data_IF_555776351941
#
_entry.id   IF_555776351941
#
_cell.length_a   1.000
_cell.length_b   1.000
_cell.length_c   1.000
_cell.angle_alpha   90.00
_cell.angle_beta   90.00
_cell.angle_gamma   90.00
#
_symmetry.space_group_name_H-M   'P 1'
#
loop_
_entity.id
_entity.type
_entity.pdbx_description
1 polymer ?
#
# COMPACT_ATOMS: atom_id res chain seq x y z
N UNK A 1 -49.52 22.70 -8.03
CA UNK A 1 -48.05 21.71 -7.86
C UNK A 1 -48.00 20.96 -8.91
N UNK A 2 -46.76 21.05 -10.13
CA UNK A 2 -46.80 19.95 -10.85
C UNK A 2 -45.01 19.82 -11.33
N UNK A 3 -44.17 18.78 -11.07
CA UNK A 3 -42.74 18.42 -11.23
C UNK A 3 -43.32 18.03 -12.61
N UNK A 4 -41.85 18.60 -13.17
CA UNK A 4 -41.31 18.52 -14.71
C UNK A 4 -40.46 17.47 -14.38
N UNK A 5 -40.81 16.35 -15.27
CA UNK A 5 -40.18 15.20 -15.62
C UNK A 5 -38.94 15.46 -16.32
N UNK A 6 -38.17 13.96 -16.23
CA UNK A 6 -36.74 13.85 -17.01
C UNK A 6 -36.92 14.21 -18.48
N UNK A 7 -36.13 14.45 -18.94
CA UNK A 7 -36.22 14.46 -20.24
C UNK A 7 -35.13 13.85 -20.85
N UNK A 8 -34.66 12.82 -21.78
CA UNK A 8 -33.68 11.90 -22.03
C UNK A 8 -32.81 12.49 -23.57
N UNK A 9 -32.25 13.52 -22.94
CA UNK A 9 -31.37 14.30 -24.77
C UNK A 9 -30.50 13.29 -25.28
N UNK A 10 -30.75 12.45 -27.00
CA UNK A 10 -30.00 12.02 -27.33
C UNK A 10 -29.32 12.20 -28.01
N UNK A 11 -28.14 11.25 -28.10
CA UNK A 11 -26.29 11.61 -28.35
C UNK A 11 -26.81 12.18 -29.62
N UNK A 12 -27.57 12.08 -30.81
CA UNK A 12 -27.33 12.89 -32.09
C UNK A 12 -27.15 14.33 -31.64
N UNK A 13 -27.19 15.09 -30.83
CA UNK A 13 -27.02 16.53 -30.99
C UNK A 13 -25.31 16.87 -30.79
N UNK A 14 -25.18 16.22 -29.72
CA UNK A 14 -22.96 16.50 -29.99
C UNK A 14 -22.51 16.32 -31.45
N UNK A 15 -23.29 15.55 -32.66
CA UNK A 15 -22.05 14.94 -33.48
C UNK A 15 -22.35 16.47 -34.70
N UNK A 16 -23.16 17.60 -34.17
CA UNK A 16 -22.95 18.56 -35.55
C UNK A 16 -22.78 19.96 -35.05
N UNK A 17 -21.98 20.08 -33.49
CA UNK A 17 -21.57 21.11 -33.15
C UNK A 17 -20.07 21.27 -33.44
N UNK A 18 -19.21 20.04 -33.76
CA UNK A 18 -18.20 19.71 -33.95
C UNK A 18 -17.48 20.45 -35.42
N UNK A 19 -18.56 20.57 -36.85
CA UNK A 19 -18.18 20.85 -37.98
C UNK A 19 -18.49 22.18 -38.23
N UNK A 20 -17.62 23.40 -37.53
CA UNK A 20 -18.17 24.78 -37.57
C UNK A 20 -16.75 25.64 -37.04
N UNK A 21 -15.69 25.01 -36.68
CA UNK A 21 -14.23 25.79 -36.36
C UNK A 21 -13.52 25.29 -37.44
N UNK A 22 -13.83 25.30 -38.62
CA UNK A 22 -12.57 24.94 -39.25
C UNK A 22 -12.53 26.09 -40.54
N UNK A 23 -12.35 27.21 -40.09
CA UNK A 23 -10.95 28.40 -40.87
C UNK A 23 -10.75 29.41 -39.55
N UNK A 24 -9.45 29.39 -40.15
CA UNK A 24 -8.34 30.52 -39.78
C UNK A 24 -7.29 30.37 -39.10
N UNK A 25 -6.51 29.74 -39.05
CA UNK A 25 -5.09 29.64 -37.89
C UNK A 25 -3.81 29.43 -38.81
N UNK A 26 -2.90 30.00 -38.59
CA UNK A 26 -2.00 30.06 -39.61
C UNK A 26 -0.88 28.49 -39.67
N UNK A 27 -0.31 28.02 -40.67
CA UNK A 27 0.42 27.36 -40.21
C UNK A 27 1.75 27.17 -39.67
N UNK A 28 1.94 26.30 -38.42
CA UNK A 28 3.00 25.75 -38.12
C UNK A 28 2.98 24.63 -38.53
N UNK A 29 3.89 24.21 -39.67
CA UNK A 29 4.18 22.94 -40.15
C UNK A 29 5.39 22.71 -39.77
N UNK A 30 5.86 22.45 -38.71
CA UNK A 30 6.75 21.92 -38.12
C UNK A 30 7.25 21.09 -36.57
N UNK A 31 6.03 20.81 -35.80
CA UNK A 31 5.79 19.85 -34.89
C UNK A 31 5.52 18.83 -34.59
N UNK A 32 5.22 17.84 -35.62
CA UNK A 32 4.29 17.03 -35.31
C UNK A 32 4.86 15.59 -36.22
N UNK A 33 6.03 15.97 -36.98
CA UNK A 33 6.57 14.91 -37.95
C UNK A 33 7.86 14.52 -37.22
N UNK A 34 8.22 14.35 -35.86
CA UNK A 34 9.42 13.70 -34.99
C UNK A 34 8.90 12.85 -33.99
N UNK A 35 7.98 11.95 -34.14
CA UNK A 35 8.27 11.32 -32.62
C UNK A 35 9.53 10.65 -32.33
N UNK A 36 10.21 12.03 -30.93
CA UNK A 36 11.25 11.27 -31.01
C UNK A 36 11.25 9.51 -30.93
N UNK A 37 12.71 9.20 -32.15
CA UNK A 37 13.15 7.76 -32.44
C UNK A 37 13.66 7.90 -31.04
N UNK A 38 13.22 7.28 -29.87
CA UNK A 38 13.46 7.30 -28.73
C UNK A 38 14.31 5.55 -29.11
N UNK A 39 15.25 5.57 -28.90
CA UNK A 39 16.11 4.34 -30.00
C UNK A 39 15.13 3.17 -29.00
N UNK A 40 14.61 2.23 -29.75
CA UNK A 40 13.79 1.52 -28.90
C UNK A 40 14.60 0.30 -28.44
N UNK A 41 14.14 0.31 -26.83
CA UNK A 41 15.00 -0.34 -25.73
C UNK A 41 14.82 -1.84 -26.10
N UNK A 42 16.38 -2.27 -26.30
CA UNK A 42 17.04 -3.03 -26.19
C UNK A 42 16.23 -4.46 -25.36
N UNK A 43 15.50 -4.75 -26.30
CA UNK A 43 14.48 -5.68 -25.82
C UNK A 43 15.05 -7.01 -25.06
N UNK A 44 16.19 -7.02 -25.67
CA UNK A 44 17.18 -8.37 -25.16
C UNK A 44 17.42 -7.46 -23.56
N UNK A 45 18.03 -6.81 -23.24
CA UNK A 45 18.73 -5.89 -21.85
C UNK A 45 17.47 -5.77 -21.52
N UNK A 46 15.72 -5.37 -21.69
CA UNK A 46 14.66 -5.37 -20.77
C UNK A 46 14.01 -6.10 -20.20
N UNK A 47 14.37 -7.65 -20.81
CA UNK A 47 13.69 -8.62 -20.61
C UNK A 47 14.48 -9.57 -19.59
N UNK A 48 16.11 -9.21 -19.90
CA UNK A 48 17.85 -9.33 -19.06
C UNK A 48 17.04 -8.85 -17.61
N UNK A 49 16.71 -7.67 -17.49
CA UNK A 49 16.44 -7.05 -16.07
C UNK A 49 15.35 -7.18 -15.61
N UNK A 50 14.13 -7.77 -16.07
CA UNK A 50 13.12 -8.29 -16.08
C UNK A 50 13.05 -9.66 -15.13
N UNK A 51 14.35 -10.49 -15.74
CA UNK A 51 14.63 -11.62 -15.00
C UNK A 51 15.50 -11.50 -13.98
N UNK A 52 16.35 -10.73 -13.86
CA UNK A 52 17.16 -10.32 -13.16
C UNK A 52 16.13 -10.02 -11.74
N UNK A 53 15.40 -8.85 -11.53
CA UNK A 53 13.94 -8.86 -10.58
C UNK A 53 13.25 -9.82 -9.95
N UNK A 54 12.80 -10.54 -10.81
CA UNK A 54 12.21 -11.65 -10.98
C UNK A 54 12.62 -12.70 -9.62
N UNK A 55 13.65 -12.76 -10.39
CA UNK A 55 14.73 -13.71 -9.61
C UNK A 55 15.14 -13.08 -8.01
N UNK A 56 14.98 -11.81 -7.79
CA UNK A 56 15.98 -10.77 -6.38
C UNK A 56 14.63 -10.96 -5.61
N UNK A 57 13.23 -10.72 -6.47
CA UNK A 57 11.81 -11.04 -6.00
C UNK A 57 11.97 -12.20 -5.01
N UNK A 58 11.97 -13.55 -6.28
CA UNK A 58 11.74 -14.48 -5.37
C UNK A 58 12.19 -14.71 -4.40
N UNK A 59 13.51 -14.47 -4.75
CA UNK A 59 14.38 -15.04 -3.06
C UNK A 59 13.79 -14.07 -1.91
N UNK A 60 13.99 -13.17 -2.24
CA UNK A 60 13.81 -12.15 -0.71
C UNK A 60 12.13 -12.41 0.11
N UNK A 61 11.04 -13.22 -1.41
CA UNK A 61 9.59 -13.43 -1.15
C UNK A 61 9.76 -15.14 0.12
N UNK A 62 11.20 -15.46 -0.63
CA UNK A 62 11.33 -17.00 -0.11
C UNK A 62 11.95 -16.50 1.53
N UNK A 63 12.56 -15.78 1.93
CA UNK A 63 13.06 -15.53 2.84
C UNK A 63 12.02 -14.99 3.65
N UNK A 64 11.30 -14.67 3.82
CA UNK A 64 10.09 -13.87 4.30
C UNK A 64 8.75 -15.13 4.69
N UNK A 65 8.61 -15.96 3.62
CA UNK A 65 7.62 -17.07 3.99
C UNK A 65 7.67 -17.76 4.91
N UNK A 66 8.97 -18.38 5.48
CA UNK A 66 8.64 -19.50 6.86
C UNK A 66 8.65 -18.07 8.11
N UNK A 67 8.68 -16.43 8.00
CA UNK A 67 8.45 -15.55 9.07
C UNK A 67 6.97 -15.36 8.95
N UNK A 68 6.28 -15.57 8.05
CA UNK A 68 4.14 -15.56 7.59
C UNK A 68 4.47 -16.12 7.72
N UNK A 69 4.69 -17.68 8.06
CA UNK A 69 4.06 -18.99 8.44
C UNK A 69 3.71 -18.88 9.83
N UNK A 70 4.93 -18.37 10.53
CA UNK A 70 5.09 -18.25 12.32
C UNK A 70 4.07 -17.27 12.49
N UNK A 71 3.79 -16.41 11.99
CA UNK A 71 2.58 -15.60 12.11
C UNK A 71 1.35 -15.98 12.04
N UNK A 72 1.45 -16.23 11.22
CA UNK A 72 0.10 -17.24 11.13
C UNK A 72 -0.27 -18.55 11.81
N UNK A 73 0.28 -19.06 12.27
CA UNK A 73 0.42 -20.05 13.48
C UNK A 73 0.67 -19.87 15.14
N UNK A 74 0.50 -18.53 15.21
CA UNK A 74 0.61 -17.98 16.31
C UNK A 74 -0.80 -17.95 16.91
N UNK A 75 -1.26 -18.43 18.04
CA UNK A 75 -2.28 -18.74 18.86
C UNK A 75 -2.45 -17.83 19.61
N UNK A 76 -1.44 -17.09 20.53
CA UNK A 76 -1.33 -16.68 21.53
C UNK A 76 -1.11 -15.08 20.99
N UNK A 77 -1.58 -13.94 21.97
CA UNK A 77 -0.66 -12.63 21.43
C UNK A 77 0.99 -12.59 21.59
N UNK A 78 1.58 -13.32 22.39
CA UNK A 78 2.67 -13.25 23.13
C UNK A 78 3.76 -13.80 22.00
N UNK A 79 2.77 -15.01 21.33
CA UNK A 79 3.55 -15.59 19.97
C UNK A 79 3.60 -14.77 19.29
N UNK A 80 2.28 -14.14 18.55
CA UNK A 80 2.17 -13.42 18.04
C UNK A 80 3.08 -12.21 17.88
N UNK A 81 3.12 -11.78 18.80
CA UNK A 81 4.18 -10.31 19.14
C UNK A 81 5.69 -10.79 18.89
N UNK A 82 6.09 -11.81 19.14
CA UNK A 82 7.30 -12.72 19.20
C UNK A 82 7.75 -12.84 17.51
N UNK A 83 6.69 -13.19 16.71
CA UNK A 83 6.81 -13.53 15.22
C UNK A 83 6.59 -12.49 14.51
N UNK A 84 5.79 -11.04 14.95
CA UNK A 84 5.80 -9.98 14.67
C UNK A 84 7.21 -9.20 14.94
N UNK A 85 7.76 -9.61 15.90
CA UNK A 85 9.25 -8.75 16.33
C UNK A 85 10.33 -9.27 15.31
N UNK A 86 10.46 -10.07 14.91
CA UNK A 86 11.27 -10.97 14.10
C UNK A 86 10.44 -10.79 12.51
N UNK A 87 9.15 -10.67 12.49
CA UNK A 87 9.35 -10.23 10.96
C UNK A 87 9.80 -8.47 10.97
N UNK A 88 9.44 -7.80 11.88
CA UNK A 88 9.91 -6.41 12.03
C UNK A 88 11.47 -5.92 11.55
N UNK A 89 12.02 -6.87 12.20
CA UNK A 89 13.37 -7.01 12.54
C UNK A 89 13.88 -7.67 11.02
N UNK A 90 13.42 -8.15 10.58
CA UNK A 90 13.58 -8.61 8.83
C UNK A 90 13.08 -7.46 8.24
N UNK A 91 12.52 -7.00 8.13
CA UNK A 91 12.05 -5.57 7.23
C UNK A 91 13.34 -4.30 7.73
N UNK A 92 13.59 -3.98 9.13
CA UNK A 92 14.52 -3.56 9.38
C UNK A 92 15.89 -3.90 8.54
N UNK A 93 16.12 -4.96 8.20
CA UNK A 93 17.60 -5.59 8.10
C UNK A 93 17.23 -5.19 6.29
N UNK A 94 16.35 -5.70 5.64
CA UNK A 94 16.40 -5.82 4.37
C UNK A 94 16.39 -4.43 2.91
N UNK A 95 16.56 -3.69 3.99
CA UNK A 95 16.75 -2.38 2.69
C UNK A 95 18.06 -1.89 2.53
N UNK A 96 18.77 -1.47 1.23
CA UNK A 96 19.99 -1.03 1.35
C UNK A 96 20.16 0.63 2.39
N UNK A 97 21.60 0.66 2.70
CA UNK A 97 21.74 1.69 3.23
C UNK A 97 21.89 3.01 2.55
N UNK A 98 20.86 4.01 2.97
CA UNK A 98 20.72 5.32 1.69
C UNK A 98 22.10 5.85 1.71
N UNK A 99 22.80 6.12 0.59
CA UNK A 99 23.52 6.96 0.46
C UNK A 99 23.43 8.48 1.60
N UNK A 100 24.54 8.53 1.94
CA UNK A 100 24.33 9.56 3.29
C UNK A 100 23.90 11.25 2.62
N UNK A 101 24.40 11.11 1.07
CA UNK A 101 24.89 12.39 0.05
C UNK A 101 23.53 12.94 -0.06
N UNK A 102 23.34 13.79 1.03
CA UNK A 102 21.85 15.10 0.60
C UNK A 102 20.71 14.21 1.62
N UNK A 103 20.67 13.29 2.23
CA UNK A 103 20.17 13.47 3.57
C UNK A 103 19.91 14.17 4.29
N UNK A 104 18.87 15.05 4.81
CA UNK A 104 19.13 15.80 5.97
C UNK A 104 19.41 15.11 7.25
N UNK A 105 20.84 15.56 8.03
CA UNK A 105 21.38 15.04 9.05
C UNK A 105 20.46 14.27 9.80
N UNK A 106 20.22 12.83 9.92
CA UNK A 106 19.79 12.03 10.82
C UNK A 106 18.92 10.83 10.44
N UNK A 107 18.90 10.53 9.14
CA UNK A 107 18.14 9.53 8.78
C UNK A 107 19.02 8.32 8.36
N UNK A 108 19.34 7.34 9.43
CA UNK A 108 20.39 6.90 8.93
C UNK A 108 20.16 5.29 8.24
N UNK A 109 19.17 4.92 8.06
CA UNK A 109 18.06 3.54 7.48
C UNK A 109 17.03 3.24 7.17
N UNK A 110 16.60 4.34 6.20
CA UNK A 110 15.21 3.66 5.49
C UNK A 110 15.69 3.93 3.77
N UNK A 111 16.42 2.56 3.50
CA UNK A 111 15.87 1.96 1.99
C UNK A 111 14.51 1.49 1.44
N UNK A 112 14.23 1.98 0.62
CA UNK A 112 13.24 0.89 0.06
C UNK A 112 13.42 -0.59 0.30
N UNK A 113 12.24 -1.47 0.28
CA UNK A 113 12.67 -2.67 0.28
C UNK A 113 12.87 -3.63 -0.93
N UNK A 114 13.25 -4.69 -1.21
CA UNK A 114 13.89 -5.12 -1.73
C UNK A 114 12.34 -5.00 -3.40
N UNK A 115 12.96 -5.05 -4.52
CA UNK A 115 11.98 -4.98 -5.56
C UNK A 115 11.15 -5.92 -6.04
N UNK A 116 10.47 -6.26 -6.04
CA UNK A 116 8.73 -7.04 -6.35
C UNK A 116 8.32 -7.91 -4.83
N UNK A 117 8.81 -7.57 -3.68
CA UNK A 117 7.96 -7.42 -2.34
C UNK A 117 6.79 -7.58 -2.28
N UNK A 118 6.32 -8.35 -1.78
CA UNK A 118 5.02 -8.82 -2.06
C UNK A 118 4.41 -8.02 -0.48
N UNK A 119 4.90 -6.89 -0.18
CA UNK A 119 4.33 -5.89 0.55
C UNK A 119 2.57 -6.14 1.18
N UNK A 120 1.83 -5.91 -0.32
CA UNK A 120 0.25 -6.27 0.55
C UNK A 120 -0.10 -7.54 1.07
N UNK A 121 0.41 -8.54 0.14
CA UNK A 121 0.36 -9.85 0.85
C UNK A 121 0.60 -10.23 2.63
N UNK A 122 1.89 -9.57 2.46
CA UNK A 122 2.53 -9.28 4.04
C UNK A 122 1.15 -8.61 4.68
N UNK A 123 0.64 -7.90 4.18
CA UNK A 123 -0.12 -6.92 5.42
C UNK A 123 -1.29 -7.89 5.37
N UNK A 124 -1.53 -8.32 4.56
CA UNK A 124 -3.12 -9.20 4.30
C UNK A 124 -2.81 -10.68 5.65
N UNK A 125 -1.73 -11.55 5.63
CA UNK A 125 -1.43 -12.46 6.06
C UNK A 125 -1.18 -11.96 7.99
N UNK A 126 -0.50 -10.87 7.84
CA UNK A 126 -0.63 -10.69 9.18
C UNK A 126 -2.02 -9.85 10.04
N UNK A 127 -2.64 -9.63 8.96
CA UNK A 127 -4.08 -8.93 9.70
C UNK A 127 -4.99 -9.68 10.12
N UNK A 128 -4.46 -11.15 8.81
CA UNK A 128 -5.56 -12.01 8.88
C UNK A 128 -5.40 -13.37 10.32
N UNK A 129 -3.79 -13.33 10.73
CA UNK A 129 -3.49 -14.03 11.62
C UNK A 129 -3.93 -12.75 12.91
N UNK A 130 -3.76 -11.61 13.07
CA UNK A 130 -4.31 -11.04 14.14
C UNK A 130 -5.88 -11.29 14.54
N UNK A 131 -6.06 -11.47 13.42
CA UNK A 131 -8.17 -11.65 13.75
C UNK A 131 -8.56 -12.96 14.13
N UNK A 132 -7.52 -14.00 14.12
CA UNK A 132 -7.70 -14.99 14.34
C UNK A 132 -7.35 -15.46 16.18
N UNK A 133 -6.88 -14.39 16.32
CA UNK A 133 -6.80 -14.57 18.16
C UNK A 133 -7.82 -14.19 18.60
N UNK A 134 -7.57 -15.11 20.11
CA UNK A 134 -8.76 -14.90 21.24
C UNK A 134 -9.06 -13.17 21.73
N UNK A 135 -9.80 -12.83 20.89
CA UNK A 135 -10.56 -11.75 21.50
C UNK A 135 -10.70 -10.58 22.75
N UNK A 136 -10.37 -9.60 23.22
CA UNK A 136 -10.26 -9.07 24.20
C UNK A 136 -11.58 -8.31 23.77
N UNK A 137 -12.21 -8.29 25.18
CA UNK A 137 -13.41 -7.04 24.97
C UNK A 137 -12.85 -6.25 25.99
N UNK A 138 -13.53 -4.79 25.20
CA UNK A 138 -12.70 -3.42 25.82
C UNK A 138 -14.30 -2.31 26.04
N UNK A 139 -14.70 -2.46 27.14
CA UNK A 139 -16.02 -1.43 27.36
C UNK A 139 -15.59 -0.20 26.53
N UNK A 140 -17.10 0.55 25.74
CA UNK A 140 -17.07 2.01 25.36
C UNK A 140 -16.31 2.82 26.00
N UNK A 141 -15.28 3.47 26.18
CA UNK A 141 -15.07 4.49 27.14
C UNK A 141 -13.55 4.48 28.19
N UNK A 142 -13.69 3.10 28.06
CA UNK A 142 -12.23 2.13 28.79
C UNK A 142 -11.08 2.29 28.04
N UNK A 143 -9.88 3.19 28.48
CA UNK A 143 -8.58 3.66 28.06
C UNK A 143 -8.27 2.30 28.70
N UNK A 144 -7.58 1.10 27.13
CA UNK A 144 -6.55 0.66 27.51
C UNK A 144 -5.43 0.73 26.94
N UNK A 145 -4.23 1.23 27.37
CA UNK A 145 -2.56 1.31 26.93
C UNK A 145 -2.71 0.33 25.39
N UNK A 146 -2.53 0.44 24.21
CA UNK A 146 -1.67 0.13 23.75
C UNK A 146 -3.16 -0.21 22.38
N UNK A 147 -4.49 -0.09 23.04
CA UNK A 147 -5.31 -0.06 22.29
C UNK A 147 -6.28 1.06 21.70
N UNK A 148 -6.86 1.13 20.57
CA UNK A 148 -7.49 2.54 20.22
C UNK A 148 -8.70 3.16 21.72
N UNK A 149 -9.09 4.33 21.45
CA UNK A 149 -10.03 4.37 22.36
C UNK A 149 -11.37 3.53 21.49
N UNK A 150 -12.16 2.89 22.46
CA UNK A 150 -13.38 2.29 21.88
C UNK A 150 -14.41 3.30 22.41
N UNK A 151 -15.21 3.39 21.31
CA UNK A 151 -16.23 4.99 20.79
C UNK A 151 -17.46 3.90 21.18
N UNK A 152 -18.58 4.59 21.47
CA UNK A 152 -19.89 4.08 21.48
C UNK A 152 -20.86 4.23 20.46
N UNK A 153 -20.65 2.52 19.78
CA UNK A 153 -21.36 2.69 18.28
C UNK A 153 -23.02 2.74 18.76
N UNK A 154 -24.18 3.36 17.63
CA UNK A 154 -25.25 3.08 17.45
C UNK A 154 -26.12 1.64 18.06
N UNK A 155 -24.88 0.69 17.37
CA UNK A 155 -25.40 -0.65 17.51
C UNK A 155 -24.20 -1.66 18.47
N UNK A 156 -23.14 -0.84 18.82
CA UNK A 156 -22.00 -1.91 20.66
C UNK A 156 -21.89 -0.86 20.81
N UNK A 157 -21.54 -1.20 22.45
CA UNK A 157 -21.06 -0.51 23.50
C UNK A 157 -19.87 -1.10 23.67
N UNK A 158 -19.26 -2.31 23.49
CA UNK A 158 -17.93 -3.03 23.63
C UNK A 158 -17.41 -3.30 21.79
N UNK A 159 -16.22 -3.05 22.29
CA UNK A 159 -15.27 -3.05 21.20
C UNK A 159 -14.22 -4.73 21.27
N UNK A 160 -14.40 -5.37 20.49
CA UNK A 160 -13.41 -6.36 20.39
C UNK A 160 -11.84 -6.36 19.66
N UNK A 161 -10.80 -6.55 20.09
CA UNK A 161 -9.86 -6.32 19.55
C UNK A 161 -8.48 -7.84 19.74
N UNK A 162 -7.44 -8.12 19.47
CA UNK A 162 -6.68 -8.61 19.77
C UNK A 162 -5.69 -8.71 21.05
N UNK A 163 -6.20 -7.62 21.75
CA UNK A 163 -5.55 -7.36 22.96
C UNK A 163 -4.39 -6.28 22.42
N UNK A 164 -4.20 -5.57 23.48
CA UNK A 164 -2.54 -4.20 23.20
C UNK A 164 -1.52 -4.83 22.78
N UNK A 165 -0.75 -6.32 23.01
CA UNK A 165 0.37 -6.47 22.49
C UNK A 165 0.39 -6.72 21.30
N UNK A 166 -0.46 -7.62 20.43
CA UNK A 166 -0.84 -7.99 19.19
C UNK A 166 -1.18 -6.87 18.37
N UNK A 167 -2.36 -6.07 18.49
CA UNK A 167 -2.30 -5.26 18.13
C UNK A 167 -1.23 -3.73 18.17
N UNK A 168 -0.67 -3.53 19.11
CA UNK A 168 0.86 -2.69 18.74
C UNK A 168 1.81 -3.27 18.20
N UNK A 169 2.39 -4.54 18.05
CA UNK A 169 2.79 -5.22 17.49
C UNK A 169 2.56 -4.75 15.70
N UNK A 170 1.15 -5.39 15.64
CA UNK A 170 1.08 -5.04 14.16
C UNK A 170 0.96 -3.33 13.65
N UNK A 171 0.84 -2.70 14.71
CA UNK A 171 1.05 -1.13 14.26
C UNK A 171 2.82 -0.58 14.41
N UNK A 172 3.04 -1.46 14.88
CA UNK A 172 4.49 -0.78 14.86
C UNK A 172 5.46 -1.54 13.51
N UNK A 173 5.05 -3.08 13.19
CA UNK A 173 5.50 -3.29 12.58
C UNK A 173 5.02 -2.89 10.40
N UNK A 174 3.76 -2.12 10.77
CA UNK A 174 3.35 -1.44 9.90
C UNK A 174 3.77 0.11 10.27
N UNK A 175 4.38 0.38 10.74
CA UNK A 175 5.19 1.60 11.15
C UNK A 175 6.60 1.87 10.11
N UNK A 176 7.31 0.49 10.10
CA UNK A 176 8.61 0.79 9.87
C UNK A 176 8.34 0.29 8.10
N UNK A 177 7.11 -0.85 7.44
CA UNK A 177 6.58 -0.82 6.30
C UNK A 177 6.49 0.74 5.99
N UNK A 178 5.66 1.64 6.12
CA UNK A 178 5.23 2.34 5.65
C UNK A 178 6.57 3.19 5.16
N UNK A 179 7.70 3.26 5.91
CA UNK A 179 8.99 4.11 5.89
C UNK A 179 9.28 3.46 4.50
N UNK A 180 9.32 2.11 4.63
CA UNK A 180 10.78 1.74 3.27
C UNK A 180 9.79 1.40 2.07
N UNK A 181 8.51 0.96 2.18
CA UNK A 181 7.59 1.35 0.36
C UNK A 181 6.33 1.89 0.68
N UNK A 182 6.74 3.53 0.75
CA UNK A 182 5.66 4.29 0.30
C UNK A 182 4.90 4.46 -0.54
N UNK A 183 5.26 4.06 -1.87
CA UNK A 183 4.50 4.02 -3.05
C UNK A 183 3.52 2.17 -2.94
N UNK A 184 3.83 1.58 -1.97
CA UNK A 184 3.08 0.24 -2.08
C UNK A 184 1.64 0.44 -1.51
N UNK A 185 1.82 1.55 -0.49
CA UNK A 185 1.02 1.49 0.46
C UNK A 185 -0.44 2.73 0.43
N UNK A 186 -0.65 3.05 -1.36
CA UNK A 186 -1.82 3.19 -2.12
C UNK A 186 -2.53 2.27 -1.79
N UNK A 187 -3.43 2.08 -1.11
CA UNK A 187 -4.79 1.07 -0.97
C UNK A 187 -5.72 1.99 -1.76
N UNK A 188 -6.74 1.31 -2.57
CA UNK A 188 -7.75 2.17 -2.92
C UNK A 188 -8.70 2.83 -1.58
N UNK A 189 -8.89 2.42 -0.16
CA UNK A 189 -8.92 3.40 0.98
C UNK A 189 -7.75 4.34 0.86
N UNK A 190 -7.89 5.51 0.75
CA UNK A 190 -7.25 6.71 0.97
C UNK A 190 -5.93 6.87 2.35
N UNK A 191 -5.34 7.50 2.58
CA UNK A 191 -4.86 8.34 3.71
C UNK A 191 -5.54 7.46 5.04
N UNK A 192 -5.57 6.86 6.00
CA UNK A 192 -6.28 6.47 7.41
C UNK A 192 -5.21 7.49 7.94
N UNK A 193 -6.22 8.57 8.04
CA UNK A 193 -5.55 9.72 8.43
C UNK A 193 -5.81 8.79 10.56
N UNK A 194 -4.53 9.00 11.19
CA UNK A 194 -4.76 8.72 12.79
C UNK A 194 -5.00 9.92 13.49
#
# INVERSE_FOLDING_TARGET
AVLPQVQHVSRRAYMRAALALSLHGPLCVGAYDVLPEAAAPDLAEVARRRKEREAKAAKSNAEVAPLISRVGESQTAVEYDTAMSAMTSWIIGTGPPIPSDGAAWGSTFDGPLPEGFRTRYLVTACKDALDRLPRYRQAAGEYVAGLGQCEVTRDSNICLSAGPLAESAYKAMLAELKKRAPRQYDTPYGPVAF
#
